data_IF_238521307478
#
_entry.id   IF_238521307478
#
_cell.length_a   1.000
_cell.length_b   1.000
_cell.length_c   1.000
_cell.angle_alpha   90.00
_cell.angle_beta   90.00
_cell.angle_gamma   90.00
#
_symmetry.space_group_name_H-M   'P 1'
#
loop_
_entity.id
_entity.type
_entity.pdbx_description
1 polymer ?
#
# COMPACT_ATOMS: atom_id res chain seq x y z
N UNK A 1 33.60 1.79 34.38
CA UNK A 1 32.60 2.96 33.82
C UNK A 1 31.55 2.78 34.01
N UNK A 2 30.97 3.45 34.72
CA UNK A 2 29.23 3.72 35.17
C UNK A 2 28.77 4.52 34.14
N UNK A 3 27.95 3.68 33.75
CA UNK A 3 27.12 4.17 32.66
C UNK A 3 25.74 4.76 33.48
N UNK A 4 25.89 6.31 33.77
CA UNK A 4 24.80 7.30 34.13
C UNK A 4 23.68 6.49 33.03
N UNK A 5 22.61 6.45 34.19
CA UNK A 5 21.34 6.41 33.62
C UNK A 5 20.58 7.76 33.99
N UNK A 6 19.76 8.40 33.01
CA UNK A 6 20.08 9.80 33.40
C UNK A 6 18.39 9.08 33.53
N UNK A 7 18.09 8.86 35.00
CA UNK A 7 16.42 8.72 35.91
C UNK A 7 15.86 10.30 35.52
N UNK A 8 15.84 10.71 33.74
CA UNK A 8 14.20 11.17 33.47
C UNK A 8 13.07 10.76 34.04
N UNK A 9 12.66 11.90 34.87
CA UNK A 9 11.17 11.09 35.74
C UNK A 9 10.05 11.26 33.95
N UNK A 10 9.87 9.90 34.32
CA UNK A 10 8.64 9.23 32.87
C UNK A 10 7.55 10.54 32.57
N UNK A 11 7.24 11.38 33.10
CA UNK A 11 6.39 12.42 33.06
C UNK A 11 6.72 14.04 31.99
N UNK A 12 8.29 13.44 31.72
CA UNK A 12 9.28 14.77 31.54
C UNK A 12 9.47 14.20 30.18
N UNK A 13 9.36 13.10 29.95
CA UNK A 13 9.74 12.82 28.15
C UNK A 13 8.72 12.29 27.15
N UNK A 14 8.57 12.62 26.11
CA UNK A 14 8.19 13.06 24.87
C UNK A 14 8.22 11.29 24.89
N UNK A 15 6.86 10.09 23.68
CA UNK A 15 7.01 9.11 23.76
C UNK A 15 8.13 8.41 22.46
N UNK A 16 8.72 7.67 22.39
CA UNK A 16 9.90 7.31 21.15
C UNK A 16 8.95 7.55 20.20
N UNK A 17 9.40 8.40 19.06
CA UNK A 17 8.74 8.28 17.82
C UNK A 17 7.60 9.47 17.78
N UNK A 18 7.84 9.93 19.01
CA UNK A 18 6.67 11.38 18.86
C UNK A 18 7.78 12.77 18.97
N UNK A 19 6.88 13.78 17.51
CA UNK A 19 8.06 14.88 17.74
C UNK A 19 7.04 16.20 18.17
N UNK A 20 7.71 17.19 19.01
CA UNK A 20 6.93 18.61 18.86
C UNK A 20 7.74 19.73 17.36
N UNK A 21 6.50 20.03 17.02
CA UNK A 21 7.20 20.86 16.38
C UNK A 21 7.64 22.41 16.66
N UNK A 22 8.67 23.14 16.44
CA UNK A 22 9.31 24.28 16.74
C UNK A 22 8.23 25.16 16.28
N UNK A 23 7.51 26.57 17.00
CA UNK A 23 6.88 27.76 16.09
C UNK A 23 7.30 27.94 14.87
N UNK A 24 8.56 28.03 14.62
CA UNK A 24 8.77 28.05 12.76
C UNK A 24 8.45 26.78 11.79
N UNK A 25 8.47 25.46 12.65
CA UNK A 25 8.22 24.05 11.61
C UNK A 25 6.76 24.32 11.86
N UNK A 26 6.03 24.70 13.20
CA UNK A 26 4.25 24.85 12.66
C UNK A 26 3.67 25.66 11.99
N UNK A 27 4.32 26.84 11.75
CA UNK A 27 4.50 27.87 10.57
C UNK A 27 4.48 27.44 9.36
N UNK A 28 5.45 26.79 8.89
CA UNK A 28 5.93 26.34 7.64
C UNK A 28 4.82 25.06 7.25
N UNK A 29 4.57 24.38 8.13
CA UNK A 29 3.47 23.18 8.19
C UNK A 29 2.07 23.91 8.02
N UNK A 30 1.36 24.93 8.12
CA UNK A 30 0.46 25.56 7.98
C UNK A 30 0.01 26.40 6.70
N UNK A 31 1.43 27.00 6.25
CA UNK A 31 1.56 27.78 5.22
C UNK A 31 1.59 26.59 3.93
N UNK A 32 2.11 25.00 4.15
CA UNK A 32 2.62 24.28 2.83
C UNK A 32 1.23 23.84 2.73
N UNK A 33 0.40 23.39 4.25
CA UNK A 33 -0.70 22.68 3.86
C UNK A 33 -1.65 23.14 3.28
N UNK A 34 -2.03 24.81 3.58
CA UNK A 34 -2.95 25.43 2.95
C UNK A 34 -2.63 25.64 1.28
N UNK A 35 -1.50 25.59 1.01
CA UNK A 35 -1.19 25.90 -0.30
C UNK A 35 -1.70 24.78 -1.06
N UNK A 36 -1.42 23.68 -0.77
CA UNK A 36 -1.71 22.34 -1.19
C UNK A 36 -3.35 21.93 -1.37
N UNK A 37 -4.27 22.47 0.04
CA UNK A 37 -5.40 22.65 -0.03
C UNK A 37 -6.30 23.69 -1.17
N UNK A 38 -5.43 24.79 -1.23
CA UNK A 38 -6.14 25.69 -2.93
C UNK A 38 -5.53 24.70 -3.70
N UNK A 39 -4.40 24.09 -4.21
CA UNK A 39 -4.39 23.32 -5.37
C UNK A 39 -5.42 22.15 -5.45
N UNK A 40 -5.62 21.47 -4.44
CA UNK A 40 -6.78 20.69 -5.10
C UNK A 40 -7.98 21.30 -4.64
N UNK A 41 -8.48 22.13 -4.20
CA UNK A 41 -9.64 22.73 -4.60
C UNK A 41 -9.76 23.75 -5.62
N UNK A 42 -8.54 23.98 -6.19
CA UNK A 42 -8.99 24.28 -7.54
C UNK A 42 -9.03 23.61 -8.51
N UNK A 43 -8.85 21.62 -8.30
CA UNK A 43 -9.03 20.62 -9.41
C UNK A 43 -10.40 19.85 -8.59
N UNK A 44 -11.76 20.82 -7.79
CA UNK A 44 -12.55 20.58 -7.38
C UNK A 44 -12.60 19.51 -6.55
N UNK A 45 -11.79 19.13 -5.81
CA UNK A 45 -11.61 18.45 -4.19
C UNK A 45 -12.15 19.43 -3.20
N UNK A 46 -13.00 18.47 -2.92
CA UNK A 46 -13.68 18.70 -1.64
C UNK A 46 -13.13 18.62 -0.46
N UNK A 47 -13.06 19.47 0.63
CA UNK A 47 -12.53 19.05 1.89
C UNK A 47 -13.30 18.46 3.03
N UNK A 48 -12.52 17.46 3.08
CA UNK A 48 -13.17 16.41 3.77
C UNK A 48 -12.27 15.85 5.45
N UNK A 49 -12.98 15.65 6.18
CA UNK A 49 -12.31 15.65 7.96
C UNK A 49 -13.07 14.47 8.21
N UNK A 50 -12.39 13.40 8.82
CA UNK A 50 -13.02 12.09 9.66
C UNK A 50 -12.05 12.27 10.98
N UNK A 51 -13.26 11.73 11.74
CA UNK A 51 -12.42 11.16 12.87
C UNK A 51 -11.22 10.55 13.19
N UNK A 52 -10.49 10.81 14.15
CA UNK A 52 -9.06 10.33 14.20
C UNK A 52 -8.65 9.04 14.53
N UNK A 53 -10.43 8.45 15.65
CA UNK A 53 -10.01 7.12 16.39
C UNK A 53 -11.80 6.39 15.15
N UNK A 54 -11.51 5.42 14.67
CA UNK A 54 -12.20 4.71 14.07
C UNK A 54 -12.32 3.23 14.12
N UNK A 55 -13.67 2.14 14.31
CA UNK A 55 -13.40 1.09 14.56
C UNK A 55 -11.82 0.52 13.80
N UNK A 56 -11.37 -0.69 14.72
CA UNK A 56 -10.09 -1.53 14.46
C UNK A 56 -10.91 -2.26 13.08
N UNK A 57 -11.78 -3.15 12.70
CA UNK A 57 -12.41 -3.49 11.83
C UNK A 57 -12.18 -2.94 10.44
N UNK A 58 -12.44 -1.37 10.39
CA UNK A 58 -12.15 -0.61 8.76
C UNK A 58 -10.82 -0.63 8.69
N UNK A 59 -9.51 -0.63 9.40
CA UNK A 59 -7.92 -0.94 9.16
C UNK A 59 -8.17 -2.53 8.81
N UNK A 60 -8.44 -3.08 9.47
CA UNK A 60 -8.32 -4.60 9.57
C UNK A 60 -8.41 -5.53 8.14
N UNK A 61 -9.76 -4.93 7.70
CA UNK A 61 -10.47 -5.92 6.47
C UNK A 61 -9.38 -5.46 5.18
N UNK A 62 -8.60 -4.16 5.26
CA UNK A 62 -7.87 -3.41 4.50
C UNK A 62 -6.69 -4.32 4.05
N UNK A 63 -6.17 -4.27 5.43
CA UNK A 63 -4.80 -4.47 5.49
C UNK A 63 -4.53 -5.87 5.32
N UNK A 64 -3.34 -5.95 4.60
CA UNK A 64 -2.29 -7.50 4.65
C UNK A 64 -1.71 -7.26 5.85
N UNK A 65 -1.53 -8.00 6.63
CA UNK A 65 -0.25 -8.49 8.17
C UNK A 65 0.61 -7.30 8.50
N UNK A 66 1.41 -6.42 7.57
CA UNK A 66 1.73 -5.49 8.28
C UNK A 66 1.04 -4.01 8.70
N UNK A 67 0.32 -3.73 7.86
CA UNK A 67 -0.39 -2.21 8.45
C UNK A 67 -1.00 -2.91 9.97
N UNK A 68 -1.63 -4.12 9.59
CA UNK A 68 -2.52 -4.28 11.15
C UNK A 68 -1.67 -4.70 12.31
N UNK A 69 -0.57 -4.81 12.18
CA UNK A 69 0.75 -4.97 12.99
C UNK A 69 1.27 -3.41 13.28
N UNK A 70 1.20 -2.33 12.59
CA UNK A 70 1.43 -1.38 13.37
C UNK A 70 0.26 -0.54 13.81
N UNK A 71 -0.99 -0.69 13.68
CA UNK A 71 -2.09 -0.14 14.19
C UNK A 71 -1.99 0.13 15.78
N UNK A 72 -1.99 1.10 15.93
CA UNK A 72 -2.61 2.31 17.54
C UNK A 72 -4.11 1.40 17.95
N UNK A 73 -4.20 0.11 18.05
CA UNK A 73 -5.57 -0.39 18.91
C UNK A 73 -5.94 -0.78 20.31
N UNK A 74 -6.56 0.02 20.63
CA UNK A 74 -7.25 -0.11 22.06
C UNK A 74 -8.71 -0.68 22.46
N UNK A 75 -9.40 -0.98 23.54
CA UNK A 75 -10.58 -1.19 23.64
C UNK A 75 -10.81 0.38 24.37
N UNK A 76 -11.86 1.11 23.96
CA UNK A 76 -12.28 2.35 24.41
C UNK A 76 -12.90 1.79 25.62
N UNK A 77 -13.46 2.70 26.19
CA UNK A 77 -14.60 2.67 27.33
C UNK A 77 -15.77 2.15 27.51
N UNK A 78 -16.34 2.36 26.55
CA UNK A 78 -17.52 1.74 25.72
C UNK A 78 -17.31 0.15 25.56
N UNK A 79 -16.42 -0.50 25.50
CA UNK A 79 -15.78 -1.85 24.94
C UNK A 79 -15.56 -2.00 23.76
N UNK A 80 -16.01 -0.98 22.86
CA UNK A 80 -15.01 -1.35 21.34
C UNK A 80 -14.29 -1.00 21.14
N UNK A 81 -13.65 -2.15 19.49
CA UNK A 81 -12.01 -1.84 19.47
C UNK A 81 -12.04 -1.25 18.40
N UNK A 82 -11.13 -0.32 19.06
CA UNK A 82 -11.18 0.99 17.92
C UNK A 82 -9.44 1.26 17.69
N UNK A 83 -8.87 2.32 16.81
CA UNK A 83 -7.34 2.17 16.16
C UNK A 83 -7.63 3.79 15.94
N UNK A 84 -6.32 4.59 16.60
CA UNK A 84 -6.01 6.09 15.12
C UNK A 84 -5.79 5.44 14.55
N UNK A 85 -6.43 6.04 13.56
CA UNK A 85 -6.44 5.81 11.91
C UNK A 85 -4.72 6.01 11.52
N UNK A 86 -4.11 5.08 10.84
CA UNK A 86 -3.19 5.19 10.34
C UNK A 86 -2.49 5.73 8.69
N UNK A 87 -4.17 5.98 8.53
CA UNK A 87 -4.11 6.38 6.83
C UNK A 87 -6.04 7.11 6.92
N UNK A 88 -5.90 8.00 5.37
CA UNK A 88 -7.69 8.72 5.25
C UNK A 88 -8.66 7.84 4.66
N UNK A 89 -7.79 7.16 3.30
CA UNK A 89 -8.42 6.22 2.35
C UNK A 89 -9.82 5.28 2.74
N UNK A 90 -9.63 4.75 4.12
CA UNK A 90 -10.63 3.70 4.69
C UNK A 90 -11.59 4.44 5.31
N UNK A 91 -11.22 5.78 5.87
CA UNK A 91 -12.77 6.95 6.19
C UNK A 91 -13.19 7.49 5.23
N UNK A 92 -12.26 8.07 3.79
CA UNK A 92 -13.52 8.24 2.89
C UNK A 92 -13.97 7.34 1.95
N UNK A 93 -13.89 6.28 2.01
CA UNK A 93 -14.63 5.56 1.34
C UNK A 93 -15.66 4.64 2.52
N UNK A 94 -15.61 4.62 3.39
CA UNK A 94 -16.90 4.25 4.36
C UNK A 94 -17.45 5.51 4.53
N UNK A 95 -17.26 7.17 4.19
CA UNK A 95 -17.98 8.19 4.04
C UNK A 95 -18.88 8.09 2.84
N UNK A 96 -18.21 7.51 1.96
CA UNK A 96 -18.48 7.62 0.38
C UNK A 96 -19.77 6.40 0.47
N UNK A 97 -19.48 5.09 0.96
CA UNK A 97 -20.10 4.27 1.07
C UNK A 97 -21.55 4.83 2.15
N UNK A 98 -21.44 5.45 3.06
CA UNK A 98 -22.73 6.00 3.92
C UNK A 98 -23.56 7.08 3.55
N UNK A 99 -22.98 7.38 2.34
CA UNK A 99 -23.83 8.77 2.06
C UNK A 99 -24.65 8.16 0.67
N UNK A 100 -24.53 7.44 0.49
CA UNK A 100 -25.26 6.14 -0.77
C UNK A 100 -25.17 7.19 -1.93
N UNK A 101 -24.11 7.48 -2.04
CA UNK A 101 -23.54 8.38 -3.48
C UNK A 101 -24.38 7.33 -4.76
N UNK A 102 -24.82 7.72 -5.48
CA UNK A 102 -25.35 7.17 -7.11
C UNK A 102 -23.79 7.05 -7.32
N UNK A 103 -23.85 5.49 -7.85
CA UNK A 103 -22.54 4.87 -8.52
C UNK A 103 -21.61 5.13 -9.50
N UNK A 104 -22.69 6.19 -10.40
CA UNK A 104 -21.70 7.10 -12.31
C UNK A 104 -22.05 8.42 -11.17
N UNK A 105 -21.64 8.64 -9.94
CA UNK A 105 -21.26 10.02 -9.84
C UNK A 105 -19.80 10.06 -9.12
N UNK A 106 -19.16 10.42 -10.24
CA UNK A 106 -17.80 11.24 -9.81
C UNK A 106 -17.55 12.19 -8.05
N UNK A 107 -16.75 11.15 -7.54
CA UNK A 107 -16.75 11.82 -5.90
C UNK A 107 -15.40 12.39 -6.12
N UNK A 108 -14.66 13.85 -5.65
CA UNK A 108 -13.76 13.69 -5.12
C UNK A 108 -13.41 14.46 -4.12
N UNK A 109 -12.80 13.80 -3.06
CA UNK A 109 -12.21 14.19 -1.46
C UNK A 109 -10.89 14.86 -1.53
N UNK A 110 -10.64 15.65 -0.68
CA UNK A 110 -9.40 16.10 0.02
C UNK A 110 -9.20 16.45 1.29
N UNK A 111 -7.95 15.87 1.86
CA UNK A 111 -7.93 15.72 3.28
C UNK A 111 -6.48 16.17 4.09
N UNK A 112 -6.62 16.18 5.30
CA UNK A 112 -5.28 17.29 6.26
C UNK A 112 -5.43 16.30 7.60
N UNK A 113 -4.14 16.10 8.05
CA UNK A 113 -4.32 15.95 9.29
C UNK A 113 -3.71 15.02 9.95
N UNK A 114 -3.31 14.56 11.16
CA UNK A 114 -2.31 13.35 11.63
C UNK A 114 -3.04 12.03 11.58
N UNK A 115 -1.77 11.20 11.57
CA UNK A 115 -1.89 9.60 11.67
C UNK A 115 -1.03 8.98 12.01
N UNK A 116 -1.21 7.86 12.33
CA UNK A 116 -0.44 6.86 13.57
C UNK A 116 0.09 5.79 12.58
N UNK A 117 0.88 5.40 13.54
CA UNK A 117 1.61 4.36 12.74
C UNK A 117 2.82 3.55 13.43
N UNK A 118 2.87 2.71 14.40
CA UNK A 118 4.07 2.29 15.08
C UNK A 118 4.73 1.38 14.01
N UNK A 119 5.92 2.14 14.85
CA UNK A 119 7.22 1.24 14.72
C UNK A 119 8.36 1.09 15.32
N UNK A 120 8.42 0.05 15.49
CA UNK A 120 10.16 0.40 16.42
C UNK A 120 11.41 0.93 16.16
N UNK A 121 11.52 2.26 17.18
CA UNK A 121 12.26 3.18 17.36
C UNK A 121 13.96 2.16 17.00
N UNK A 122 14.14 1.36 17.26
CA UNK A 122 15.53 0.64 16.68
C UNK A 122 15.92 1.54 15.50
N UNK A 123 15.05 1.11 14.62
CA UNK A 123 15.29 1.67 12.85
C UNK A 123 15.00 2.86 12.68
N UNK A 124 15.91 3.90 13.62
CA UNK A 124 16.28 5.16 12.95
C UNK A 124 14.29 6.25 12.70
N UNK A 125 14.81 7.00 12.06
CA UNK A 125 13.67 8.50 11.77
C UNK A 125 11.96 8.12 11.37
N UNK A 126 11.82 6.45 12.35
CA UNK A 126 10.40 6.08 11.98
C UNK A 126 9.26 6.79 12.89
N UNK A 127 9.27 8.32 12.82
CA UNK A 127 7.89 9.02 13.35
C UNK A 127 6.56 8.26 13.51
N UNK A 128 6.21 8.11 14.57
CA UNK A 128 4.58 7.12 14.99
C UNK A 128 2.96 8.38 14.76
N UNK A 129 3.60 9.40 14.79
CA UNK A 129 2.70 10.44 14.08
C UNK A 129 3.64 11.25 13.05
N UNK A 130 2.70 11.58 11.98
CA UNK A 130 2.95 12.64 11.19
C UNK A 130 1.67 13.00 10.21
N UNK A 131 2.26 14.19 9.77
CA UNK A 131 1.18 14.69 9.22
C UNK A 131 0.98 14.05 7.96
N UNK A 132 -0.10 13.65 7.03
CA UNK A 132 -0.85 13.61 6.03
C UNK A 132 -1.87 14.07 5.38
N UNK A 133 -1.59 14.66 4.01
CA UNK A 133 -2.21 15.43 3.24
C UNK A 133 -2.27 14.43 1.82
N UNK A 134 -3.83 14.59 1.33
CA UNK A 134 -3.80 14.10 -0.20
C UNK A 134 -5.42 14.13 -0.71
N UNK A 135 -5.42 13.08 -1.88
CA UNK A 135 -6.88 12.78 -1.93
C UNK A 135 -7.27 11.69 -2.86
N UNK A 136 -8.89 11.82 -3.04
CA UNK A 136 -9.15 10.06 -3.57
C UNK A 136 -10.01 11.06 -4.58
N UNK A 137 -10.01 10.34 -5.48
CA UNK A 137 -10.88 10.43 -6.81
C UNK A 137 -11.88 8.82 -7.03
N UNK A 138 -12.95 9.22 -6.84
CA UNK A 138 -13.69 8.20 -6.46
C UNK A 138 -14.95 7.86 -7.79
N UNK A 139 -14.92 6.86 -8.82
CA UNK A 139 -16.13 6.98 -9.66
C UNK A 139 -15.36 6.68 -11.20
N UNK A 140 -14.43 7.04 -11.39
CA UNK A 140 -13.42 7.20 -12.65
C UNK A 140 -12.35 5.94 -13.04
N UNK A 141 -12.59 5.10 -13.85
CA UNK A 141 -11.77 4.04 -14.27
C UNK A 141 -10.89 4.61 -15.38
N UNK A 142 -10.54 5.78 -15.71
CA UNK A 142 -9.80 6.17 -16.32
C UNK A 142 -8.58 6.34 -16.56
N UNK A 143 -7.51 5.97 -17.28
CA UNK A 143 -5.86 6.76 -17.25
C UNK A 143 -6.00 8.18 -17.02
N UNK A 144 -7.00 8.53 -17.67
CA UNK A 144 -6.68 10.20 -16.90
C UNK A 144 -6.87 10.49 -15.45
N UNK A 145 -7.95 9.49 -14.65
CA UNK A 145 -8.21 10.24 -13.60
C UNK A 145 -6.16 9.02 -12.79
N UNK A 146 -5.87 8.60 -13.41
CA UNK A 146 -4.88 8.26 -12.83
C UNK A 146 -3.39 9.04 -12.93
N UNK A 147 -3.37 9.48 -14.33
CA UNK A 147 -2.76 10.70 -14.74
C UNK A 147 -3.21 11.87 -13.64
N UNK A 148 -3.95 12.51 -13.48
CA UNK A 148 -4.79 13.28 -12.67
C UNK A 148 -3.99 12.99 -11.25
N UNK A 149 -4.72 12.11 -10.80
CA UNK A 149 -3.62 11.25 -9.54
C UNK A 149 -2.22 12.49 -9.22
N UNK A 150 -1.42 11.26 -9.89
CA UNK A 150 0.16 11.71 -10.33
C UNK A 150 0.33 13.19 -10.38
N UNK A 151 -0.36 13.42 -11.16
CA UNK A 151 0.09 15.21 -11.55
C UNK A 151 -0.09 15.96 -10.23
N UNK A 152 -1.23 15.61 -9.58
CA UNK A 152 -1.13 16.54 -8.46
C UNK A 152 -0.64 15.88 -7.06
N UNK A 153 0.09 14.64 -6.88
CA UNK A 153 1.00 14.54 -6.06
C UNK A 153 2.42 15.08 -6.40
N UNK A 154 2.70 15.35 -7.41
CA UNK A 154 3.90 16.02 -8.11
C UNK A 154 3.78 17.70 -7.47
N UNK A 155 2.49 18.09 -8.06
CA UNK A 155 2.39 19.59 -7.80
C UNK A 155 2.54 19.80 -6.57
N UNK A 156 1.73 19.43 -5.91
CA UNK A 156 1.69 19.22 -4.00
C UNK A 156 3.31 19.34 -3.73
N UNK A 157 4.09 18.44 -4.46
CA UNK A 157 5.58 18.31 -4.13
C UNK A 157 6.56 20.09 -4.62
N UNK A 158 6.48 20.16 -6.08
CA UNK A 158 6.42 21.47 -6.71
C UNK A 158 6.63 22.70 -6.10
N UNK A 159 5.12 22.29 -5.26
CA UNK A 159 4.57 23.82 -4.22
C UNK A 159 5.40 23.76 -3.39
N UNK A 160 5.52 22.78 -2.30
CA UNK A 160 7.00 22.69 -1.61
C UNK A 160 8.12 22.81 -1.31
N UNK A 161 8.88 23.62 -3.26
CA UNK A 161 9.86 24.09 -3.04
C UNK A 161 10.87 22.82 -3.42
N UNK A 162 10.22 21.66 -3.75
CA UNK A 162 11.57 20.23 -4.29
C UNK A 162 11.10 21.04 -5.47
N UNK A 163 12.70 20.74 -6.62
CA UNK A 163 13.35 20.26 -7.79
C UNK A 163 13.42 19.87 -8.23
N UNK A 164 13.75 18.41 -7.52
CA UNK A 164 13.52 17.00 -8.03
C UNK A 164 13.26 15.81 -7.64
N UNK A 165 12.77 14.79 -7.93
CA UNK A 165 11.82 13.36 -6.62
C UNK A 165 12.12 12.41 -7.93
N UNK A 166 11.99 11.30 -7.36
CA UNK A 166 11.86 10.22 -8.28
C UNK A 166 10.75 9.31 -7.75
N UNK A 167 10.05 8.56 -8.96
CA UNK A 167 8.78 8.16 -8.61
C UNK A 167 8.90 6.75 -9.41
N UNK A 168 8.41 5.97 -8.10
CA UNK A 168 8.33 4.29 -8.53
C UNK A 168 7.19 4.26 -9.43
N UNK A 169 7.38 3.19 -10.19
CA UNK A 169 5.51 2.81 -10.86
C UNK A 169 5.67 1.48 -10.83
N UNK A 170 4.36 0.80 -9.99
CA UNK A 170 4.08 -0.45 -10.67
C UNK A 170 2.73 -0.74 -11.51
N UNK A 171 2.20 -1.70 -11.43
CA UNK A 171 0.33 -2.23 -12.02
C UNK A 171 0.56 -3.68 -11.40
N UNK A 172 -0.31 -3.68 -10.75
CA UNK A 172 -1.05 -4.24 -10.12
C UNK A 172 -2.12 -5.37 -10.88
N UNK A 173 -2.80 -4.68 -11.53
CA UNK A 173 -3.35 -5.35 -12.20
C UNK A 173 -3.07 -5.97 -13.70
N UNK A 174 -1.72 -5.55 -14.10
CA UNK A 174 -0.62 -6.58 -15.17
C UNK A 174 -0.20 -8.07 -14.81
N UNK A 175 0.37 -7.43 -13.19
CA UNK A 175 0.94 -8.70 -13.05
C UNK A 175 -0.17 -10.17 -12.35
N UNK A 176 -1.12 -9.42 -11.72
CA UNK A 176 -2.74 -10.32 -11.48
C UNK A 176 -2.99 -11.15 -13.35
N UNK A 177 -3.25 -10.32 -14.20
CA UNK A 177 -3.59 -10.93 -15.40
C UNK A 177 -2.82 -11.94 -15.84
N UNK A 178 -1.28 -11.60 -15.87
CA UNK A 178 -0.26 -12.85 -16.24
C UNK A 178 -0.31 -13.95 -15.35
N UNK A 179 -0.52 -13.61 -13.59
CA UNK A 179 -0.38 -15.11 -12.82
C UNK A 179 -2.39 -15.60 -13.33
N UNK A 180 -3.22 -14.76 -13.61
CA UNK A 180 -4.54 -15.89 -14.64
C UNK A 180 -4.74 -16.18 -15.81
N UNK A 181 -3.59 -15.93 -16.38
CA UNK A 181 -3.29 -16.53 -17.39
C UNK A 181 -2.93 -17.96 -17.42
N UNK A 182 -1.91 -18.23 -16.17
CA UNK A 182 -1.40 -19.66 -15.99
C UNK A 182 -2.54 -20.30 -15.22
N UNK A 183 -3.73 -19.70 -14.90
CA UNK A 183 -5.11 -20.61 -13.92
C UNK A 183 -4.31 -20.48 -12.48
N UNK A 184 -4.02 -19.67 -11.54
CA UNK A 184 -3.51 -19.64 -10.89
C UNK A 184 -5.35 -19.02 -9.90
N UNK A 185 -5.27 -19.54 -8.70
CA UNK A 185 -6.44 -19.19 -8.44
C UNK A 185 -6.25 -17.87 -7.46
N UNK A 186 -7.11 -17.44 -6.97
CA UNK A 186 -7.30 -15.98 -6.09
C UNK A 186 -6.87 -15.85 -5.14
N UNK A 187 -6.56 -16.94 -4.01
CA UNK A 187 -5.68 -16.85 -3.32
C UNK A 187 -4.54 -17.17 -3.54
N UNK A 188 -4.26 -17.90 -4.90
CA UNK A 188 -2.77 -17.90 -4.96
C UNK A 188 -2.16 -16.72 -5.29
N UNK A 189 -2.84 -16.29 -6.53
CA UNK A 189 -2.60 -15.07 -6.86
C UNK A 189 -2.43 -13.74 -5.77
N UNK A 190 -3.25 -13.84 -4.85
CA UNK A 190 -3.13 -12.90 -3.35
C UNK A 190 -1.72 -13.09 -3.07
N UNK A 191 -1.31 -14.56 -2.41
CA UNK A 191 -0.11 -14.79 -2.06
C UNK A 191 1.22 -14.33 -2.70
N UNK A 192 1.23 -14.80 -3.66
CA UNK A 192 1.96 -14.30 -4.89
C UNK A 192 3.03 -12.94 -4.83
N UNK A 193 1.31 -12.32 -5.09
CA UNK A 193 1.42 -10.28 -5.09
C UNK A 193 2.15 -9.88 -3.68
N UNK A 194 1.26 -10.84 -3.04
CA UNK A 194 2.10 -10.09 -1.62
C UNK A 194 3.53 -10.71 -1.03
N UNK A 195 4.03 -10.96 -2.17
CA UNK A 195 5.36 -11.63 -1.34
C UNK A 195 6.39 -11.45 -2.82
N UNK A 196 5.60 -10.41 -3.85
CA UNK A 196 6.73 -10.14 -4.73
C UNK A 196 8.18 -10.02 -4.98
N UNK A 197 8.65 -9.38 -3.51
CA UNK A 197 9.91 -8.60 -3.29
C UNK A 197 10.81 -10.29 -3.18
N UNK A 198 10.50 -11.11 -3.22
CA UNK A 198 11.14 -12.00 -2.88
C UNK A 198 11.72 -12.76 -4.54
N UNK A 199 10.65 -12.57 -5.26
CA UNK A 199 11.42 -12.73 -6.91
C UNK A 199 12.08 -11.76 -7.16
N UNK A 200 12.57 -10.65 -6.50
CA UNK A 200 13.30 -9.11 -7.14
C UNK A 200 14.95 -9.05 -6.40
N UNK A 201 14.42 -9.61 -4.75
CA UNK A 201 15.69 -9.63 -3.94
C UNK A 201 16.48 -10.56 -3.69
N UNK A 202 15.97 -11.67 -3.81
CA UNK A 202 16.73 -13.53 -3.54
C UNK A 202 17.10 -13.92 -4.60
N UNK A 203 17.84 -14.60 -4.88
CA UNK A 203 18.55 -15.56 -5.73
C UNK A 203 17.89 -17.10 -5.72
N UNK A 204 17.08 -16.90 -4.63
CA UNK A 204 16.34 -18.69 -4.40
C UNK A 204 14.99 -18.21 -4.21
N UNK A 205 14.50 -16.80 -5.20
CA UNK A 205 13.75 -16.05 -4.48
C UNK A 205 12.05 -16.75 -5.18
N UNK A 206 12.03 -17.75 -6.30
CA UNK A 206 11.01 -18.84 -7.01
C UNK A 206 11.24 -19.86 -6.00
N UNK A 207 11.92 -20.56 -5.76
CA UNK A 207 12.44 -21.99 -4.70
C UNK A 207 11.52 -21.21 -3.70
N UNK A 208 11.49 -20.49 -2.55
CA UNK A 208 11.91 -20.06 -1.11
C UNK A 208 10.12 -20.11 -1.25
N UNK A 209 9.04 -19.17 -2.26
CA UNK A 209 7.81 -18.75 -2.33
C UNK A 209 7.13 -19.88 -2.92
N UNK A 210 7.70 -20.53 -3.86
CA UNK A 210 7.10 -22.25 -3.67
C UNK A 210 7.28 -23.36 -2.92
N UNK A 211 8.28 -22.75 -1.75
CA UNK A 211 8.25 -23.97 -0.51
C UNK A 211 7.13 -22.81 0.24
N UNK A 212 7.13 -21.92 0.04
CA UNK A 212 6.06 -21.14 1.47
C UNK A 212 4.88 -21.31 0.62
N UNK A 213 4.17 -21.23 -0.20
CA UNK A 213 3.05 -21.78 -0.93
C UNK A 213 2.73 -23.34 -0.89
N UNK A 214 3.44 -24.42 -0.75
CA UNK A 214 3.50 -25.87 -0.30
C UNK A 214 3.57 -25.74 1.41
N UNK A 215 3.82 -25.03 1.98
CA UNK A 215 3.41 -25.55 3.47
C UNK A 215 2.59 -24.89 3.85
N UNK A 216 1.27 -23.69 3.25
CA UNK A 216 0.58 -23.26 3.36
C UNK A 216 -0.50 -23.86 2.62
N UNK A 217 -0.45 -25.07 2.35
CA UNK A 217 -1.03 -26.15 1.18
C UNK A 217 -1.96 -25.30 0.34
N UNK A 218 -1.43 -24.37 -0.11
CA UNK A 218 -1.91 -23.42 -1.17
C UNK A 218 -1.47 -24.43 -3.01
N UNK A 219 -0.36 -24.90 -3.36
CA UNK A 219 0.13 -25.86 -3.99
C UNK A 219 0.31 -27.12 -3.26
N UNK A 220 -0.17 -28.06 -4.46
CA UNK A 220 0.57 -29.65 -3.86
C UNK A 220 2.30 -30.22 -4.44
N UNK A 221 2.28 -30.43 -3.16
CA UNK A 221 4.20 -30.67 -3.01
C UNK A 221 4.76 -32.36 -4.28
N UNK A 222 3.49 -32.79 -5.23
CA UNK A 222 3.72 -33.89 -6.06
C UNK A 222 4.13 -35.20 -4.99
N UNK A 223 2.92 -36.36 -5.19
CA UNK A 223 3.42 -37.41 -4.89
C UNK A 223 4.07 -37.57 -2.96
N UNK A 224 3.43 -36.34 -2.07
CA UNK A 224 3.41 -37.07 -0.90
C UNK A 224 2.49 -36.81 -0.70
N UNK A 225 1.65 -37.66 -0.07
CA UNK A 225 0.30 -37.99 0.51
C UNK A 225 0.01 -37.66 2.23
N UNK A 226 -0.49 -36.34 2.11
CA UNK A 226 -0.40 -35.94 3.63
C UNK A 226 -0.76 -36.59 4.60
N UNK A 227 -0.67 -37.90 5.26
CA UNK A 227 -1.06 -38.80 5.71
C UNK A 227 -1.01 -38.32 7.43
N UNK A 228 -0.21 -37.66 7.44
CA UNK A 228 0.57 -37.49 9.03
C UNK A 228 0.27 -36.20 9.65
N UNK A 229 -0.55 -35.07 9.01
CA UNK A 229 -0.83 -33.86 9.84
C UNK A 229 -2.23 -34.13 10.31
N UNK A 230 -3.34 -34.67 9.41
CA UNK A 230 -4.90 -34.92 9.46
C UNK A 230 -5.07 -36.06 10.79
N UNK A 231 -3.92 -36.84 11.38
CA UNK A 231 -4.48 -37.31 12.32
C UNK A 231 -3.91 -36.76 13.44
N UNK A 232 -2.65 -36.00 13.84
CA UNK A 232 -2.56 -34.51 14.55
C UNK A 232 -3.50 -33.80 15.01
N UNK A 233 -4.20 -33.38 13.81
CA UNK A 233 -5.38 -32.04 14.34
C UNK A 233 -6.40 -32.71 14.94
N UNK A 234 -6.58 -34.12 14.63
CA UNK A 234 -8.20 -34.66 15.33
C UNK A 234 -7.45 -35.60 17.10
N UNK A 235 -6.72 -35.27 17.01
CA UNK A 235 -5.97 -36.04 18.24
C UNK A 235 -5.82 -34.16 19.37
N UNK A 236 -5.53 -33.38 18.83
CA UNK A 236 -5.80 -31.96 19.28
C UNK A 236 -7.17 -31.43 19.53
N UNK A 237 -7.80 -31.74 18.79
CA UNK A 237 -9.38 -31.40 19.06
C UNK A 237 -10.18 -32.00 20.14
N UNK A 238 -9.55 -33.14 20.96
CA UNK A 238 -10.46 -33.49 22.06
C UNK A 238 -9.68 -32.98 23.31
N UNK A 239 -9.33 -32.07 23.37
CA UNK A 239 -9.02 -31.13 24.64
C UNK A 239 -9.15 -29.78 24.06
N UNK A 240 -10.25 -28.95 24.64
CA UNK A 240 -10.91 -27.89 24.98
C UNK A 240 -11.54 -27.06 23.95
N UNK A 241 -12.71 -26.22 24.09
CA UNK A 241 -13.70 -25.35 23.80
C UNK A 241 -12.71 -24.52 23.81
N UNK A 242 -12.38 -24.14 22.50
CA UNK A 242 -11.67 -22.56 21.84
C UNK A 242 -12.55 -22.70 20.18
N UNK A 243 -13.63 -22.00 19.85
CA UNK A 243 -14.11 -21.36 18.67
C UNK A 243 -15.11 -21.93 18.12
N UNK A 244 -16.65 -21.37 18.01
CA UNK A 244 -17.44 -21.82 17.41
C UNK A 244 -17.10 -22.01 15.99
N UNK A 245 -16.67 -22.80 15.74
CA UNK A 245 -16.92 -23.37 14.21
C UNK A 245 -17.03 -25.25 14.25
N UNK A 246 -17.58 -25.19 13.45
CA UNK A 246 -18.37 -26.76 13.35
C UNK A 246 -17.46 -27.63 12.17
N UNK A 247 -17.20 -28.47 12.52
CA UNK A 247 -15.81 -29.84 11.91
C UNK A 247 -17.05 -30.14 10.28
N UNK A 248 -17.62 -29.80 10.12
CA UNK A 248 -18.28 -29.85 9.19
C UNK A 248 -17.91 -28.33 8.20
N UNK A 249 -17.93 -27.30 8.49
CA UNK A 249 -17.41 -26.38 7.98
C UNK A 249 -16.04 -26.63 7.63
N UNK A 250 -15.26 -26.86 8.41
CA UNK A 250 -13.95 -27.05 8.48
C UNK A 250 -13.77 -28.60 7.47
N UNK A 251 -14.41 -29.17 7.47
CA UNK A 251 -14.05 -30.61 6.28
C UNK A 251 -14.11 -29.85 4.95
N UNK A 252 -15.94 -29.10 4.52
CA UNK A 252 -16.01 -28.49 3.54
C UNK A 252 -15.11 -27.62 3.10
N UNK A 253 -14.08 -26.32 4.11
CA UNK A 253 -13.25 -25.81 3.22
C UNK A 253 -12.07 -26.56 3.14
N UNK A 254 -11.81 -28.02 3.36
CA UNK A 254 -10.78 -28.41 3.36
C UNK A 254 -10.71 -29.77 2.00
N UNK A 255 -12.33 -29.89 1.68
CA UNK A 255 -12.75 -30.58 0.57
C UNK A 255 -12.75 -29.79 -0.62
N UNK A 256 -12.99 -28.13 -0.31
CA UNK A 256 -12.65 -27.23 -1.30
C UNK A 256 -11.35 -27.05 -1.72
N UNK A 257 -10.46 -27.23 -1.03
CA UNK A 257 -8.77 -27.13 -0.98
C UNK A 257 -8.51 -27.80 -1.63
N UNK A 258 -8.88 -29.68 -1.34
CA UNK A 258 -8.40 -30.44 -2.35
C UNK A 258 -8.86 -30.80 -3.56
N UNK A 259 -9.95 -29.93 -4.70
CA UNK A 259 -10.43 -30.01 -5.64
C UNK A 259 -9.81 -28.66 -6.92
N UNK A 260 -8.73 -27.78 -6.27
CA UNK A 260 -7.96 -27.04 -6.80
C UNK A 260 -6.32 -26.97 -7.12
N UNK A 261 -5.99 -28.13 -6.57
CA UNK A 261 -4.43 -27.65 -6.10
C UNK A 261 -3.40 -27.36 -7.50
N UNK A 262 -3.16 -26.66 -7.87
CA UNK A 262 -1.97 -26.59 -8.66
C UNK A 262 -0.67 -27.11 -8.76
N UNK A 263 -0.42 -27.78 -9.44
CA UNK A 263 0.81 -28.63 -9.75
C UNK A 263 2.20 -27.56 -9.55
N UNK A 264 3.01 -28.09 -8.05
CA UNK A 264 4.50 -27.74 -7.94
C UNK A 264 4.98 -26.76 -9.35
N UNK A 265 5.21 -27.03 -10.45
CA UNK A 265 5.62 -27.47 -11.67
C UNK A 265 5.19 -26.07 -12.42
N UNK A 266 3.86 -26.06 -12.47
CA UNK A 266 3.18 -25.04 -12.84
C UNK A 266 3.20 -23.71 -12.57
N UNK A 267 3.24 -23.54 -10.80
CA UNK A 267 3.45 -22.52 -9.91
C UNK A 267 4.95 -21.92 -10.53
N UNK A 268 5.73 -22.80 -10.13
CA UNK A 268 7.25 -22.60 -10.21
C UNK A 268 7.56 -21.81 -12.23
N UNK A 269 6.95 -22.50 -12.96
CA UNK A 269 6.93 -22.00 -14.79
C UNK A 269 5.96 -20.38 -14.62
N UNK A 270 4.50 -20.01 -13.57
CA UNK A 270 4.06 -18.90 -13.13
C UNK A 270 5.16 -17.98 -13.08
N UNK A 271 5.75 -17.88 -11.84
CA UNK A 271 6.85 -17.70 -10.97
C UNK A 271 8.24 -17.02 -12.11
N UNK A 272 8.38 -17.84 -12.83
CA UNK A 272 9.41 -17.73 -13.94
C UNK A 272 8.70 -16.26 -14.76
N UNK A 273 7.76 -16.66 -15.44
CA UNK A 273 7.00 -15.86 -16.17
C UNK A 273 7.52 -14.10 -15.63
N UNK A 274 6.60 -14.76 -14.59
CA UNK A 274 6.20 -13.35 -13.44
C UNK A 274 7.57 -12.74 -13.28
N UNK A 275 9.27 -13.23 -12.90
CA UNK A 275 10.23 -12.65 -12.38
C UNK A 275 10.63 -12.22 -14.01
N UNK A 276 10.73 -12.70 -15.28
CA UNK A 276 11.16 -12.26 -16.32
C UNK A 276 10.65 -10.87 -16.21
N UNK A 277 9.26 -10.65 -16.39
CA UNK A 277 7.74 -9.48 -16.81
C UNK A 277 8.67 -8.07 -15.57
N UNK A 278 8.93 -8.90 -14.51
CA UNK A 278 9.30 -7.65 -13.43
C UNK A 278 10.75 -7.16 -13.75
N UNK A 279 11.62 -7.90 -14.33
CA UNK A 279 12.78 -8.08 -14.85
C UNK A 279 12.95 -6.77 -15.88
N UNK A 280 12.34 -7.45 -17.19
CA UNK A 280 12.61 -6.61 -18.25
C UNK A 280 11.59 -5.62 -18.22
N UNK A 281 10.75 -5.08 -17.02
CA UNK A 281 10.09 -3.82 -16.76
C UNK A 281 10.71 -2.89 -15.93
N UNK A 282 11.39 -3.23 -15.39
CA UNK A 282 12.58 -2.45 -13.98
C UNK A 282 13.26 -1.48 -15.60
N UNK A 283 13.75 -0.94 -14.49
CA UNK A 283 14.37 0.88 -14.77
C UNK A 283 13.69 1.90 -15.10
N UNK A 284 14.87 3.02 -15.80
CA UNK A 284 14.33 4.09 -15.94
C UNK A 284 13.37 3.86 -17.03
N UNK A 285 12.08 4.62 -16.92
CA UNK A 285 10.70 4.67 -17.71
C UNK A 285 11.07 4.97 -19.16
N UNK A 286 12.15 6.01 -19.49
CA UNK A 286 12.50 5.88 -21.08
C UNK A 286 13.53 5.53 -21.54
N UNK A 287 13.96 4.50 -21.21
CA UNK A 287 14.45 3.60 -21.77
C UNK A 287 14.17 2.32 -21.82
N UNK A 288 12.69 2.02 -21.25
CA UNK A 288 12.12 0.94 -21.47
C UNK A 288 11.80 0.97 -23.47
N UNK A 289 12.19 -0.45 -23.94
CA UNK A 289 11.36 -0.46 -24.98
C UNK A 289 10.42 -0.56 -24.79
N UNK A 290 9.45 -0.19 -26.68
CA UNK A 290 8.45 -0.14 -26.87
C UNK A 290 7.73 -0.90 -26.99
N UNK A 291 9.21 -2.01 -28.21
CA UNK A 291 8.49 -3.37 -28.52
C UNK A 291 9.11 -4.80 -27.91
N UNK A 292 7.89 -5.35 -27.22
CA UNK A 292 7.88 -6.34 -26.78
C UNK A 292 7.09 -8.21 -28.10
N UNK A 293 8.03 -8.78 -27.69
CA UNK A 293 7.06 -9.95 -27.85
C UNK A 293 5.98 -10.94 -26.83
N UNK A 294 5.55 -9.67 -25.64
CA UNK A 294 4.81 -10.27 -24.22
C UNK A 294 4.05 -9.12 -24.46
N UNK A 295 2.69 -9.58 -24.95
CA UNK A 295 1.89 -8.47 -24.92
C UNK A 295 0.89 -7.61 -23.37
N UNK A 296 1.99 -8.49 -22.35
CA UNK A 296 1.44 -7.80 -21.18
C UNK A 296 2.61 -7.07 -20.98
N UNK A 297 4.13 -6.76 -21.18
CA UNK A 297 4.95 -6.26 -21.02
C UNK A 297 3.99 -4.84 -21.89
N UNK A 298 4.26 -4.80 -23.06
CA UNK A 298 3.66 -3.62 -24.05
C UNK A 298 2.82 -2.80 -23.46
N UNK A 299 1.71 -3.47 -23.02
CA UNK A 299 0.70 -2.66 -22.44
C UNK A 299 1.12 -2.24 -21.10
N UNK A 300 1.89 -2.52 -20.02
CA UNK A 300 1.87 -2.14 -19.31
C UNK A 300 3.22 -1.09 -19.61
N UNK A 301 4.17 -0.72 -20.48
CA UNK A 301 4.88 -0.14 -20.69
C UNK A 301 4.37 1.49 -21.20
N UNK A 302 3.32 0.91 -22.21
CA UNK A 302 2.51 1.75 -22.74
C UNK A 302 1.96 2.66 -21.97
N UNK A 303 1.42 1.87 -20.95
CA UNK A 303 0.43 2.54 -19.66
C UNK A 303 1.04 3.61 -18.90
N UNK A 304 2.03 3.29 -18.23
CA UNK A 304 3.36 3.94 -17.22
C UNK A 304 3.44 5.36 -18.27
N UNK A 305 4.09 5.01 -19.65
CA UNK A 305 4.37 6.46 -20.25
C UNK A 305 3.12 7.30 -20.39
N UNK A 306 1.86 6.88 -20.80
CA UNK A 306 0.59 7.59 -21.06
C UNK A 306 0.42 8.01 -19.80
N UNK A 307 0.85 7.42 -18.50
CA UNK A 307 0.18 8.09 -16.98
C UNK A 307 1.55 9.03 -16.78
N UNK A 308 2.78 8.84 -16.53
CA UNK A 308 4.01 9.82 -16.50
C UNK A 308 3.73 10.76 -17.22
N UNK A 309 3.60 11.09 -18.77
CA UNK A 309 3.10 12.17 -19.65
C UNK A 309 2.23 12.42 -19.46
N UNK A 310 0.98 12.25 -19.11
CA UNK A 310 0.05 13.63 -18.60
C UNK A 310 0.66 13.92 -17.17
N UNK A 311 1.07 13.21 -16.14
CA UNK A 311 1.60 14.05 -15.05
C UNK A 311 2.34 14.92 -15.34
N UNK A 312 3.33 14.58 -16.31
CA UNK A 312 4.60 15.55 -16.37
C UNK A 312 3.98 16.91 -17.03
N UNK A 313 2.96 16.67 -17.77
CA UNK A 313 2.22 18.27 -18.67
C UNK A 313 1.92 19.67 -17.60
N UNK A 314 3.09 20.52 -18.15
CA UNK A 314 3.29 21.65 -17.53
C UNK A 314 3.62 21.92 -16.18
N UNK A 315 4.26 21.14 -16.10
CA UNK A 315 5.17 20.41 -14.30
C UNK A 315 6.97 21.04 -14.78
N UNK A 316 7.11 21.99 -13.52
CA UNK A 316 8.53 22.21 -13.63
C UNK A 316 9.48 21.61 -12.64
N UNK A 317 9.03 20.76 -11.87
CA UNK A 317 9.62 19.68 -11.34
C UNK A 317 10.51 18.57 -11.95
N UNK A 318 11.41 18.58 -11.62
CA UNK A 318 12.42 16.96 -12.33
C UNK A 318 11.79 16.08 -11.53
N UNK A 319 11.18 14.76 -12.63
CA UNK A 319 11.10 13.59 -12.17
C UNK A 319 11.93 12.91 -12.69
N UNK A 320 12.29 11.69 -11.95
CA UNK A 320 13.09 10.54 -12.50
C UNK A 320 12.20 9.04 -12.04
N UNK A 321 11.30 8.98 -13.33
CA UNK A 321 10.33 7.66 -13.11
C UNK A 321 11.11 6.13 -13.38
N UNK A 322 11.17 5.91 -12.39
CA UNK A 322 11.52 4.27 -12.25
C UNK A 322 10.63 3.16 -12.27
N UNK A 323 10.10 2.09 -13.01
CA UNK A 323 9.72 0.83 -13.34
C UNK A 323 9.74 0.50 -12.50
N UNK A 324 9.67 -0.07 -11.31
CA UNK A 324 9.25 -1.51 -10.01
C UNK A 324 8.42 -1.89 -9.75
N UNK A 325 8.10 -2.89 -10.48
CA UNK A 325 6.69 -3.45 -10.05
C UNK A 325 6.70 -4.50 -8.99
N UNK A 326 7.60 -4.38 -8.69
CA UNK A 326 7.90 -5.50 -6.97
C UNK A 326 7.86 -4.32 -5.55
N UNK A 327 8.06 -2.75 -6.24
CA UNK A 327 7.76 -1.98 -5.15
C UNK A 327 6.28 -1.85 -4.52
N UNK A 328 6.56 -2.49 -2.91
CA UNK A 328 5.06 -2.57 -2.11
C UNK A 328 5.31 -1.63 -1.14
N UNK A 329 3.68 -1.16 -1.16
CA UNK A 329 3.21 0.17 -0.12
C UNK A 329 3.12 -1.11 0.51
N UNK A 330 3.03 -2.03 1.56
CA UNK A 330 2.68 -2.58 2.40
C UNK A 330 0.71 -2.99 2.14
N UNK A 331 0.29 -2.24 1.31
CA UNK A 331 -0.98 -2.38 0.92
C UNK A 331 -1.67 -3.16 -0.03
N UNK A 332 -1.96 -4.27 0.35
CA UNK A 332 -2.20 -5.27 -0.80
C UNK A 332 -3.65 -5.06 -1.71
N UNK A 333 -4.46 -4.04 -1.33
CA UNK A 333 -5.74 -3.75 -2.09
C UNK A 333 -5.76 -3.02 -2.78
N UNK A 334 -4.28 -2.20 -3.92
CA UNK A 334 -4.26 -1.72 -5.17
C UNK A 334 -4.65 -3.00 -6.13
N UNK A 335 -5.45 -2.46 -7.34
CA UNK A 335 -5.59 -2.95 -8.32
C UNK A 335 -5.17 -2.84 -9.95
N UNK A 336 -4.50 -1.51 -9.45
CA UNK A 336 -4.37 -0.69 -10.82
C UNK A 336 -2.88 -0.50 -10.92
N UNK A 337 -2.75 0.98 -11.40
CA UNK A 337 -1.11 1.70 -10.94
C UNK A 337 -0.55 1.83 -9.38
N UNK A 338 0.22 1.57 -9.05
CA UNK A 338 0.50 2.27 -8.37
C UNK A 338 2.05 2.93 -8.12
N UNK A 339 2.34 4.40 -7.39
CA UNK A 339 3.25 4.89 -7.33
C UNK A 339 3.61 5.26 -5.78
N UNK A 340 5.10 5.17 -5.60
CA UNK A 340 5.86 5.74 -4.67
C UNK A 340 7.22 6.77 -4.94
N UNK A 341 6.69 7.86 -4.22
CA UNK A 341 7.25 9.15 -4.28
C UNK A 341 8.87 9.26 -3.68
N UNK A 342 9.50 9.56 -4.13
CA UNK A 342 10.96 9.66 -3.08
C UNK A 342 12.13 10.54 -3.49
N UNK A 343 12.62 11.59 -2.13
CA UNK A 343 13.40 12.84 -2.36
C UNK A 343 14.81 11.61 -2.54
N UNK A 344 15.19 11.55 -3.30
CA UNK A 344 16.79 11.06 -3.33
C UNK A 344 17.95 11.88 -3.01
N UNK A 345 18.92 11.64 -2.19
CA UNK A 345 20.20 12.57 -2.03
C UNK A 345 21.68 11.61 -1.68
N UNK A 346 22.57 12.00 -2.63
CA UNK A 346 23.12 10.36 -3.11
C UNK A 346 22.74 9.10 -2.57
N UNK A 347 23.54 8.55 -1.73
CA UNK A 347 22.64 6.49 -1.26
C UNK A 347 21.36 6.97 0.13
N UNK A 348 21.06 8.36 0.40
CA UNK A 348 19.64 7.94 1.05
C UNK A 348 18.59 9.04 0.35
N UNK A 349 17.77 7.97 0.48
CA UNK A 349 16.17 7.68 0.11
C UNK A 349 15.32 8.17 1.16
N UNK A 350 14.51 9.37 0.81
CA UNK A 350 13.58 9.98 1.79
C UNK A 350 12.19 9.60 1.30
N UNK A 351 11.00 8.56 1.74
CA UNK A 351 9.90 8.53 1.36
C UNK A 351 8.90 9.59 1.69
N UNK A 352 8.31 10.73 0.48
CA UNK A 352 7.34 11.52 0.81
C UNK A 352 6.08 11.46 0.64
N UNK A 353 5.64 10.17 -0.25
CA UNK A 353 4.44 9.72 0.09
C UNK A 353 4.10 8.90 -1.54
N UNK A 354 2.75 8.79 -2.07
CA UNK A 354 2.32 7.71 -3.02
C UNK A 354 1.38 7.74 -3.24
N UNK A 355 0.80 7.15 -4.05
CA UNK A 355 -0.74 6.72 -4.51
C UNK A 355 -0.85 5.51 -5.43
N UNK A 356 -1.96 5.46 -6.11
CA UNK A 356 -2.53 4.28 -7.11
C UNK A 356 -3.84 4.01 -7.03
N UNK A 357 -4.40 2.82 -7.81
CA UNK A 357 -5.92 2.34 -7.85
C UNK A 357 -6.14 1.04 -7.12
N UNK A 358 -7.73 1.87 -6.81
CA UNK A 358 -7.85 0.78 -5.83
C UNK A 358 -9.37 0.60 -6.12
N UNK A 359 -10.04 -0.40 -7.18
CA UNK A 359 -11.22 -0.07 -7.39
C UNK A 359 -12.11 -1.24 -6.60
N UNK A 360 -11.27 -2.22 -5.90
CA UNK A 360 -12.14 -3.00 -4.99
C UNK A 360 -12.71 -2.62 -3.90
N UNK A 361 -11.97 -1.66 -2.96
CA UNK A 361 -11.85 -1.11 -2.01
C UNK A 361 -13.37 -0.92 -1.40
N UNK A 362 -13.91 -0.18 -2.14
CA UNK A 362 -15.61 -0.14 -1.60
C UNK A 362 -16.53 -1.44 -0.89
N UNK A 363 -16.31 -2.28 -2.40
CA UNK A 363 -17.09 -3.30 -2.29
C UNK A 363 -16.15 -4.38 -0.73
N UNK A 364 -14.81 -4.01 -0.63
CA UNK A 364 -14.15 -4.92 0.79
C UNK A 364 -14.64 -4.44 1.78
N UNK A 365 -14.82 -2.69 2.01
CA UNK A 365 -15.54 -2.00 3.20
C UNK A 365 -17.21 -2.12 3.52
N UNK A 366 -18.03 -2.94 2.69
CA UNK A 366 -19.08 -3.47 2.50
C UNK A 366 -20.29 -2.49 1.85
N UNK A 367 -19.47 -1.79 1.06
CA UNK A 367 -20.31 -1.07 -0.21
C UNK A 367 -20.72 -2.63 -1.05
N UNK A 368 -22.02 -2.05 -2.36
CA UNK A 368 -22.76 -3.19 -2.53
C UNK A 368 -21.83 -3.59 -4.01
N UNK A 369 -20.97 -2.81 -4.60
CA UNK A 369 -20.69 -3.22 -5.54
C UNK A 369 -18.53 -2.66 -5.71
N UNK A 370 -18.17 -2.98 -7.04
CA UNK A 370 -16.52 -2.46 -6.98
C UNK A 370 -17.02 -1.11 -7.31
N UNK A 371 -16.16 0.01 -7.07
CA UNK A 371 -16.26 1.12 -7.75
C UNK A 371 -14.94 1.57 -8.11
N UNK A 372 -14.49 2.02 -8.91
CA UNK A 372 -13.40 2.62 -9.45
C UNK A 372 -12.85 4.11 -8.56
N UNK A 373 -11.39 3.75 -7.80
CA UNK A 373 -11.01 4.83 -7.17
C UNK A 373 -9.61 4.50 -7.13
N UNK A 374 -8.76 6.12 -7.19
CA UNK A 374 -7.35 6.51 -7.40
C UNK A 374 -7.41 7.36 -6.21
N UNK A 375 -5.71 7.60 -5.58
CA UNK A 375 -5.59 8.81 -4.61
C UNK A 375 -4.05 8.85 -4.78
N UNK A 376 -3.70 9.76 -3.83
CA UNK A 376 -2.64 10.00 -3.46
C UNK A 376 -2.63 10.50 -1.91
N UNK A 377 -1.51 10.02 -1.01
CA UNK A 377 -0.99 11.35 0.09
C UNK A 377 0.33 11.10 0.20
N UNK A 378 0.49 12.38 0.55
CA UNK A 378 2.09 12.64 1.05
C UNK A 378 2.03 13.00 2.76
N UNK A 379 3.73 12.72 2.93
CA UNK A 379 3.72 13.10 4.36
C UNK A 379 4.49 14.61 4.66
N UNK A 380 4.24 15.25 4.86
CA UNK A 380 4.32 16.68 5.20
C UNK A 380 5.23 16.92 5.95
N UNK A 381 5.38 16.19 7.33
CA UNK A 381 6.54 16.36 7.88
C UNK A 381 7.76 15.87 7.25
N UNK A 382 7.76 14.80 6.59
CA UNK A 382 9.34 14.31 5.74
C UNK A 382 10.10 15.71 4.85
N UNK A 383 8.63 16.36 3.90
CA UNK A 383 8.82 17.19 3.08
C UNK A 383 9.11 18.51 3.55
N UNK A 384 8.90 18.88 4.73
CA UNK A 384 9.56 20.26 5.57
C UNK A 384 10.68 19.72 6.34
N UNK A 385 11.21 18.40 6.66
CA UNK A 385 12.65 17.94 6.87
C UNK A 385 13.35 17.96 5.56
N UNK A 386 12.93 17.92 4.93
CA UNK A 386 14.57 17.89 3.52
C UNK A 386 14.54 19.71 3.65
N UNK A 387 13.26 20.53 3.38
CA UNK A 387 13.62 22.24 2.98
C UNK A 387 14.62 22.47 3.98
N UNK A 388 14.79 22.13 5.59
CA UNK A 388 15.49 22.52 6.61
C UNK A 388 16.50 22.10 6.64
N UNK A 389 17.00 21.16 5.84
CA UNK A 389 18.37 20.40 5.44
C UNK A 389 19.02 21.05 4.51
N UNK A 390 18.10 21.79 3.48
CA UNK A 390 18.50 22.64 2.64
C UNK A 390 18.86 23.87 2.78
N UNK A 391 18.43 24.78 3.88
CA UNK A 391 18.42 26.15 4.49
C UNK A 391 19.82 25.98 5.05
N UNK A 392 20.30 25.06 5.68
CA UNK A 392 21.45 25.22 6.90
C UNK A 392 22.71 24.78 6.03
N UNK A 393 22.51 25.58 4.74
CA UNK A 393 24.02 25.21 3.69
C UNK A 393 24.06 26.67 3.22
#
# INVERSE_FOLDING_TARGET
>A
MSSQIQNSSPTNSILPGMVEASPKMQHAKLNLTASISEILTSHSYEIFDCPIMESTELYAMKSGGELTSRLYSFVEPGGMNVSLRPEFTSSVIRSYISDEIPQKQIVKKQYVGPVFRYSDSSQGSNQRQFTQQGCELIGDSSADADGEILKLSLLTLEKSGLEKVTVKLGHMGYLRSLLEKFGLSEVLIGFTLANLQLLTQQTNGIEKLSEMASDIGLINPGNKVPGSKLEKASELSRSDNYGRRNIEQINYRSTRKQTNSFSVREYIESLESLTKLLRDLAGNLNTISDESNDSTFEKASQYFKLVAGKAMRDMKIEVDFIVDCAAQRGFTYYTGIIFDIEYVKGSDSIPLGGGGRYDGLVKLLGGPTEVPATGFAVNIDSILSINSMDEDR
#
